data_IF_474824100388
#
_entry.id   IF_474824100388
#
_cell.length_a   1.000
_cell.length_b   1.000
_cell.length_c   1.000
_cell.angle_alpha   90.00
_cell.angle_beta   90.00
_cell.angle_gamma   90.00
#
_symmetry.space_group_name_H-M   'P 1'
#
loop_
_entity.id
_entity.type
_entity.pdbx_description
1 polymer ?
#
# COMPACT_ATOMS: atom_id res chain seq x y z
N UNK A 1 -48.41 14.10 -3.85
CA UNK A 1 -47.52 14.09 -4.85
C UNK A 1 -46.16 13.27 -4.26
N UNK A 2 -45.95 12.03 -3.21
CA UNK A 2 -45.37 11.71 -1.99
C UNK A 2 -43.47 12.19 -2.90
N UNK A 3 -42.74 12.61 -1.99
CA UNK A 3 -41.76 12.88 -2.05
C UNK A 3 -40.98 11.46 -1.39
N UNK A 4 -40.67 10.68 -1.76
CA UNK A 4 -40.42 9.15 -1.64
C UNK A 4 -38.93 9.53 -0.96
N UNK A 5 -38.61 9.68 0.26
CA UNK A 5 -37.46 10.00 0.95
C UNK A 5 -36.61 8.53 0.60
N UNK A 6 -35.96 9.44 -0.59
CA UNK A 6 -34.35 8.35 -0.54
C UNK A 6 -33.57 7.63 0.52
N UNK A 7 -33.95 6.45 1.08
CA UNK A 7 -33.55 5.78 2.73
C UNK A 7 -32.31 5.32 2.01
N UNK A 8 -31.54 6.62 2.67
CA UNK A 8 -30.41 6.22 2.74
C UNK A 8 -29.79 4.89 3.83
N UNK A 9 -29.30 4.14 3.01
CA UNK A 9 -29.23 2.39 3.76
C UNK A 9 -28.30 2.94 4.64
N UNK A 10 -27.93 2.27 5.68
CA UNK A 10 -27.20 2.55 6.97
C UNK A 10 -25.84 2.23 6.57
N UNK A 11 -24.67 3.13 7.10
CA UNK A 11 -23.59 2.89 6.65
C UNK A 11 -23.27 2.01 7.55
N UNK A 12 -22.82 0.94 6.97
CA UNK A 12 -21.85 0.33 7.57
C UNK A 12 -20.50 0.12 8.39
N UNK A 13 -19.97 1.15 8.15
CA UNK A 13 -18.74 1.44 8.46
C UNK A 13 -18.32 1.52 9.82
N UNK A 14 -19.54 2.27 10.96
CA UNK A 14 -19.61 1.84 12.17
C UNK A 14 -18.83 0.26 12.80
N UNK A 15 -20.00 -0.43 12.11
CA UNK A 15 -19.97 -1.84 12.54
C UNK A 15 -18.49 -2.67 11.85
N UNK A 16 -18.05 -2.15 10.69
CA UNK A 16 -16.43 -2.62 10.77
C UNK A 16 -15.68 -2.27 11.35
N UNK A 17 -15.36 -1.15 12.06
CA UNK A 17 -14.74 -0.75 12.93
C UNK A 17 -15.15 -1.09 14.70
N UNK A 18 -16.43 -1.72 15.19
CA UNK A 18 -16.71 -2.36 15.98
C UNK A 18 -15.84 -3.50 15.68
N UNK A 19 -16.39 -4.54 14.71
CA UNK A 19 -15.40 -6.14 14.14
C UNK A 19 -13.76 -5.66 13.94
N UNK A 20 -13.34 -4.77 13.74
CA UNK A 20 -11.90 -4.47 13.94
C UNK A 20 -11.71 -4.74 15.02
N UNK A 21 -11.72 -2.89 15.81
CA UNK A 21 -11.82 -3.36 17.25
C UNK A 21 -12.17 -4.55 18.04
N UNK A 22 -12.96 -5.37 17.98
CA UNK A 22 -13.00 -6.64 18.67
C UNK A 22 -12.01 -7.49 18.68
N UNK A 23 -11.66 -7.53 16.98
CA UNK A 23 -10.88 -8.38 16.83
C UNK A 23 -9.18 -8.39 17.12
N UNK A 24 -9.13 -7.09 17.01
CA UNK A 24 -7.77 -6.19 18.21
C UNK A 24 -7.52 -6.51 19.59
N UNK A 25 -9.18 -6.89 19.89
CA UNK A 25 -8.91 -7.22 21.59
C UNK A 25 -8.79 -8.42 21.39
N UNK A 26 -9.27 -9.29 20.66
CA UNK A 26 -9.32 -11.03 21.02
C UNK A 26 -7.82 -11.00 20.78
N UNK A 27 -7.24 -10.80 19.92
CA UNK A 27 -5.45 -10.72 19.51
C UNK A 27 -4.85 -10.35 20.77
N UNK A 28 -5.05 -9.56 21.18
CA UNK A 28 -4.87 -8.78 22.40
C UNK A 28 -4.75 -9.76 23.80
N UNK A 29 -5.61 -10.12 23.91
CA UNK A 29 -6.31 -10.97 25.31
C UNK A 29 -5.68 -12.30 24.61
N UNK A 30 -5.26 -12.68 23.38
CA UNK A 30 -4.44 -14.09 22.98
C UNK A 30 -3.04 -14.14 23.34
N UNK A 31 -2.60 -12.96 22.92
CA UNK A 31 -0.97 -12.81 23.57
C UNK A 31 -0.77 -12.12 25.03
N UNK A 32 -1.74 -12.33 25.55
CA UNK A 32 -1.69 -11.77 26.98
C UNK A 32 -1.51 -13.42 28.09
N UNK A 33 -2.94 -14.12 27.53
CA UNK A 33 -2.82 -15.49 27.87
C UNK A 33 -1.80 -16.34 27.48
N UNK A 34 -1.25 -15.86 26.35
CA UNK A 34 -0.02 -17.14 25.82
C UNK A 34 1.29 -15.88 25.28
N UNK A 35 2.24 -15.56 26.09
CA UNK A 35 3.17 -14.31 25.71
C UNK A 35 4.23 -15.27 24.88
N UNK A 36 4.32 -16.42 25.14
CA UNK A 36 5.54 -17.43 24.29
C UNK A 36 4.94 -16.90 22.74
N UNK A 37 3.79 -17.03 22.48
CA UNK A 37 3.06 -16.49 21.00
C UNK A 37 3.50 -15.52 20.14
N UNK A 38 3.67 -14.14 21.40
CA UNK A 38 3.77 -12.66 20.90
C UNK A 38 5.18 -12.57 19.71
N UNK A 39 4.54 -12.24 18.67
CA UNK A 39 5.44 -12.23 17.21
C UNK A 39 6.28 -10.73 17.40
N UNK A 40 6.52 -10.62 18.28
CA UNK A 40 7.11 -9.03 17.97
C UNK A 40 8.35 -8.82 19.29
N UNK A 41 8.93 -10.00 19.50
CA UNK A 41 9.85 -9.40 20.37
C UNK A 41 11.00 -8.59 19.82
N UNK A 42 11.53 -7.72 21.18
CA UNK A 42 12.34 -6.60 20.78
C UNK A 42 13.91 -7.02 20.08
N UNK A 43 14.15 -7.19 18.70
CA UNK A 43 15.52 -6.59 17.92
C UNK A 43 16.32 -6.38 18.14
N UNK A 44 17.62 -6.29 19.35
CA UNK A 44 18.75 -5.06 19.68
C UNK A 44 19.24 -5.04 18.37
N UNK A 45 19.72 -6.29 17.29
CA UNK A 45 20.80 -6.39 16.36
C UNK A 45 20.53 -6.07 15.15
N UNK A 46 18.59 -5.93 15.26
CA UNK A 46 17.96 -5.32 13.69
C UNK A 46 16.13 -4.55 13.91
N UNK A 47 16.43 -3.72 14.66
CA UNK A 47 15.71 -2.51 15.54
C UNK A 47 14.64 -2.51 13.80
N UNK A 48 13.24 -3.19 14.29
CA UNK A 48 12.28 -2.58 13.30
C UNK A 48 12.00 -0.69 12.92
N UNK A 49 12.76 0.37 13.44
CA UNK A 49 12.29 1.26 13.44
C UNK A 49 10.72 1.87 14.00
N UNK A 50 9.98 0.88 14.64
CA UNK A 50 9.04 1.16 15.76
C UNK A 50 8.86 1.12 17.18
N UNK A 51 7.62 1.96 17.39
CA UNK A 51 7.46 1.80 18.52
C UNK A 51 7.60 0.45 19.33
N UNK A 52 7.19 -0.95 18.86
CA UNK A 52 7.71 -2.28 19.31
C UNK A 52 8.98 -2.42 19.84
N UNK A 53 10.13 -1.54 19.19
CA UNK A 53 11.48 -1.82 19.75
C UNK A 53 11.82 -0.94 20.95
N UNK A 54 10.98 -0.12 21.76
CA UNK A 54 10.90 0.43 22.72
C UNK A 54 10.22 0.01 23.63
N UNK A 55 9.07 -0.47 23.65
CA UNK A 55 7.71 -0.93 24.47
C UNK A 55 8.20 -2.19 25.04
N UNK A 56 8.11 -2.22 26.34
CA UNK A 56 8.01 -3.94 27.12
C UNK A 56 7.27 -4.80 26.22
N UNK A 57 7.60 -6.04 25.85
CA UNK A 57 6.18 -6.28 25.29
C UNK A 57 5.66 -7.40 26.09
N UNK A 58 5.51 -6.67 28.11
CA UNK A 58 4.33 -7.64 28.25
C UNK A 58 3.28 -6.36 28.39
N UNK A 59 3.50 -5.10 28.27
CA UNK A 59 2.88 -3.83 28.09
C UNK A 59 1.90 -4.20 26.59
N UNK A 60 2.12 -4.80 25.97
CA UNK A 60 1.59 -4.68 23.99
C UNK A 60 0.28 -5.44 24.13
N UNK A 61 0.06 -6.55 25.00
CA UNK A 61 -0.88 -7.45 24.87
C UNK A 61 -2.33 -6.82 25.61
N UNK A 62 -1.76 -6.17 26.76
CA UNK A 62 -2.89 -5.67 27.55
C UNK A 62 -3.58 -4.58 26.73
N UNK A 63 -2.59 -3.67 26.58
CA UNK A 63 -2.87 -2.15 25.73
C UNK A 63 -3.63 -2.42 23.99
N UNK A 64 -3.61 -3.64 23.74
CA UNK A 64 -4.31 -4.10 22.42
C UNK A 64 -5.54 -4.15 22.99
N UNK A 65 -5.75 -4.98 24.00
CA UNK A 65 -7.46 -5.09 24.55
C UNK A 65 -7.94 -4.10 25.14
N UNK A 66 -7.57 -3.00 25.63
CA UNK A 66 -7.78 -1.75 26.28
C UNK A 66 -8.12 -1.39 24.65
N UNK A 67 -7.23 -0.87 23.82
CA UNK A 67 -7.35 -0.31 22.63
C UNK A 67 -8.71 -0.76 21.84
N UNK A 68 -9.19 -2.26 21.71
CA UNK A 68 -9.90 -2.83 21.55
C UNK A 68 -11.57 -2.88 21.93
N UNK A 69 -11.14 -2.91 23.03
CA UNK A 69 -12.37 -2.50 23.77
C UNK A 69 -13.22 -1.22 23.92
N UNK A 70 -11.78 -0.04 23.99
CA UNK A 70 -12.64 0.99 23.66
C UNK A 70 -13.03 1.49 22.67
N UNK A 71 -12.56 1.23 21.46
CA UNK A 71 -12.81 1.08 20.14
C UNK A 71 -13.99 0.34 19.85
N UNK A 72 -14.17 -0.40 20.60
CA UNK A 72 -15.85 -1.11 20.17
C UNK A 72 -16.67 -0.51 20.33
N UNK A 73 -16.41 0.19 21.97
CA UNK A 73 -17.56 0.68 22.99
C UNK A 73 -17.76 2.10 22.12
N UNK A 74 -16.86 3.16 21.68
CA UNK A 74 -16.64 4.37 21.18
C UNK A 74 -17.58 4.15 20.23
N UNK A 75 -17.53 3.27 18.87
CA UNK A 75 -18.08 2.89 17.91
C UNK A 75 -19.66 2.67 18.07
N UNK A 76 -20.23 1.94 19.14
CA UNK A 76 -21.55 1.76 19.08
C UNK A 76 -21.92 2.50 20.07
N UNK A 77 -21.09 3.34 21.07
CA UNK A 77 -22.19 3.65 22.56
C UNK A 77 -21.71 5.51 21.96
N UNK A 78 -20.77 5.75 21.70
CA UNK A 78 -20.18 6.63 22.11
C UNK A 78 -19.44 8.39 20.13
N UNK A 79 -20.60 7.98 19.33
CA UNK A 79 -20.18 8.48 18.54
C UNK A 79 -19.74 10.02 18.34
N UNK A 80 -19.24 11.11 19.57
CA UNK A 80 -18.90 11.94 19.48
C UNK A 80 -17.60 11.98 19.99
N UNK A 81 -16.78 10.65 20.19
CA UNK A 81 -15.66 9.99 21.07
C UNK A 81 -14.85 9.65 19.50
N UNK A 82 -15.72 9.27 18.14
CA UNK A 82 -14.84 8.69 17.06
C UNK A 82 -14.02 9.26 16.43
N UNK A 83 -13.86 10.75 16.74
CA UNK A 83 -12.80 11.13 15.36
C UNK A 83 -11.46 11.40 17.04
N UNK A 84 -11.49 11.44 18.22
CA UNK A 84 -10.81 11.28 19.05
C UNK A 84 -10.30 9.91 19.13
N UNK A 85 -10.64 8.72 18.80
CA UNK A 85 -10.54 7.53 18.77
C UNK A 85 -9.43 6.70 17.58
N UNK A 86 -9.99 7.87 16.46
CA UNK A 86 -9.62 7.45 14.85
C UNK A 86 -8.10 8.03 14.83
N UNK A 87 -8.04 9.46 15.44
CA UNK A 87 -6.89 9.77 15.65
C UNK A 87 -5.69 9.26 16.46
N UNK A 88 -6.17 8.49 17.47
CA UNK A 88 -5.27 7.88 18.13
C UNK A 88 -5.01 6.49 17.31
N UNK A 89 -5.93 5.75 16.85
CA UNK A 89 -5.62 4.69 16.19
C UNK A 89 -4.35 5.22 14.69
N UNK A 90 -4.77 6.09 13.71
CA UNK A 90 -3.93 6.39 13.08
C UNK A 90 -2.60 7.07 13.41
N UNK A 91 -1.99 7.33 14.50
CA UNK A 91 -1.06 7.66 15.42
C UNK A 91 -0.37 6.17 15.81
N UNK A 92 -0.94 5.76 16.51
CA UNK A 92 -0.65 4.36 17.84
C UNK A 92 -0.39 3.17 16.36
N UNK A 93 -1.39 2.61 16.05
CA UNK A 93 -1.26 1.33 14.81
C UNK A 93 -1.06 1.93 13.59
N UNK A 94 -1.75 3.18 13.05
CA UNK A 94 -1.06 3.67 11.48
C UNK A 94 0.42 3.69 11.76
N UNK A 95 0.79 4.88 12.51
CA UNK A 95 2.46 5.59 12.39
C UNK A 95 3.32 4.78 13.33
N UNK A 96 3.34 4.59 14.66
CA UNK A 96 4.22 4.63 15.28
C UNK A 96 4.26 2.87 15.26
N UNK A 97 3.31 1.41 15.15
CA UNK A 97 3.62 0.35 15.42
C UNK A 97 4.28 -0.19 14.16
N UNK A 98 3.89 0.06 12.98
CA UNK A 98 3.93 -0.72 11.70
C UNK A 98 5.48 -1.26 11.44
N UNK A 99 5.90 0.27 11.58
CA UNK A 99 7.74 0.19 10.79
C UNK A 99 7.42 0.63 9.18
N UNK A 100 8.45 -0.02 8.82
CA UNK A 100 8.91 -0.51 7.41
C UNK A 100 8.21 -1.76 6.73
N UNK A 101 8.32 -2.90 7.51
CA UNK A 101 7.53 -4.40 7.85
C UNK A 101 6.20 -4.55 7.00
N UNK A 102 4.79 -4.00 6.83
CA UNK A 102 4.32 -4.29 5.86
C UNK A 102 4.36 -3.38 4.83
N UNK A 103 5.35 -2.40 4.26
CA UNK A 103 5.67 -2.16 3.27
C UNK A 103 6.62 -3.28 2.34
N UNK A 104 7.76 -3.89 3.21
CA UNK A 104 8.62 -5.11 2.64
C UNK A 104 7.52 -6.11 2.38
N UNK A 105 7.00 -6.43 2.95
CA UNK A 105 5.82 -7.54 2.63
C UNK A 105 5.28 -7.43 1.58
N UNK A 106 4.63 -6.16 1.35
CA UNK A 106 3.94 -6.02 0.33
C UNK A 106 4.44 -5.74 -1.02
N UNK A 107 5.57 -5.07 -1.21
CA UNK A 107 6.81 -4.87 -2.02
C UNK A 107 7.01 -5.90 -2.30
N UNK A 108 7.41 -7.27 -1.24
CA UNK A 108 7.84 -8.75 -1.78
C UNK A 108 6.90 -9.61 -2.57
N UNK A 109 5.59 -9.52 -2.25
CA UNK A 109 4.32 -9.92 -3.10
C UNK A 109 4.10 -9.33 -4.01
N UNK A 110 4.56 -8.19 -4.24
CA UNK A 110 4.31 -7.58 -5.56
C UNK A 110 5.27 -7.71 -6.69
N UNK A 111 6.65 -8.02 -6.07
CA UNK A 111 8.04 -8.71 -6.91
C UNK A 111 7.87 -10.02 -7.25
N UNK A 112 7.23 -10.88 -6.38
CA UNK A 112 6.93 -12.52 -6.62
C UNK A 112 5.77 -12.55 -7.36
N UNK A 113 4.64 -12.37 -7.47
CA UNK A 113 3.29 -12.43 -8.21
C UNK A 113 2.78 -11.31 -9.07
N UNK A 114 3.20 -10.10 -9.17
CA UNK A 114 2.82 -8.84 -9.67
C UNK A 114 3.48 -9.77 -11.40
N UNK A 115 4.52 -10.04 -11.62
CA UNK A 115 5.16 -10.64 -13.35
C UNK A 115 3.92 -11.53 -13.71
N UNK A 116 3.39 -12.52 -12.72
CA UNK A 116 2.52 -13.84 -13.17
C UNK A 116 1.12 -13.06 -13.49
N UNK A 117 1.07 -12.28 -12.99
CA UNK A 117 -0.64 -11.77 -12.47
C UNK A 117 -0.83 -10.98 -13.71
N UNK A 118 0.23 -10.01 -14.02
CA UNK A 118 0.38 -9.01 -15.05
C UNK A 118 0.05 -9.73 -16.62
N UNK A 119 1.36 -10.99 -16.78
CA UNK A 119 1.43 -11.88 -17.56
C UNK A 119 0.19 -12.73 -18.17
N UNK A 120 -0.58 -13.21 -17.22
CA UNK A 120 -1.98 -13.83 -16.76
C UNK A 120 -3.12 -13.19 -17.72
N UNK A 121 -3.14 -11.52 -17.14
CA UNK A 121 -3.98 -10.91 -17.43
C UNK A 121 -3.91 -10.32 -19.14
N UNK A 122 -2.72 -10.47 -19.55
CA UNK A 122 -2.21 -9.54 -21.03
C UNK A 122 -2.37 -10.81 -21.46
N UNK A 123 -2.20 -11.93 -21.20
CA UNK A 123 -2.54 -13.67 -22.09
C UNK A 123 -4.03 -13.80 -21.90
N UNK A 124 -4.71 -13.66 -21.05
CA UNK A 124 -6.44 -13.92 -21.15
C UNK A 124 -6.68 -12.46 -21.80
N UNK A 125 -6.34 -11.41 -21.76
CA UNK A 125 -6.82 -10.52 -22.67
C UNK A 125 -6.45 -10.44 -24.45
N UNK A 126 -5.56 -10.90 -24.45
CA UNK A 126 -4.60 -11.00 -25.85
C UNK A 126 -5.67 -10.97 -27.14
N UNK A 127 -6.64 -12.31 -27.06
CA UNK A 127 -7.08 -12.98 -28.38
C UNK A 127 -8.34 -11.50 -28.53
N UNK A 128 -8.48 -11.06 -27.46
CA UNK A 128 -9.63 -9.88 -27.43
C UNK A 128 -9.62 -8.40 -28.27
N UNK A 129 -8.39 -8.04 -28.50
CA UNK A 129 -7.70 -6.62 -29.07
C UNK A 129 -6.52 -6.80 -30.19
N UNK A 130 -6.72 -6.53 -30.87
CA UNK A 130 -5.44 -6.44 -32.16
C UNK A 130 -3.88 -6.22 -31.00
N UNK A 131 -3.57 -5.20 -30.27
CA UNK A 131 -2.43 -5.37 -29.69
C UNK A 131 -2.11 -6.23 -28.62
N UNK A 132 -2.92 -7.32 -28.90
CA UNK A 132 -3.32 -8.32 -27.84
C UNK A 132 -1.32 -9.41 -27.80
N UNK A 133 -1.84 -9.87 -29.37
CA UNK A 133 -0.99 -10.96 -29.62
C UNK A 133 0.87 -10.34 -29.43
N UNK A 134 0.68 -8.61 -29.71
CA UNK A 134 2.02 -8.56 -29.73
C UNK A 134 2.71 -7.92 -28.36
N UNK A 135 1.34 -7.79 -27.28
CA UNK A 135 1.64 -7.57 -26.27
C UNK A 135 2.34 -8.71 -25.53
N UNK A 136 1.96 -9.94 -25.86
CA UNK A 136 2.19 -11.57 -24.96
C UNK A 136 3.49 -11.71 -25.56
N UNK A 137 3.66 -10.95 -27.05
CA UNK A 137 5.15 -11.56 -27.54
C UNK A 137 6.09 -10.38 -26.90
N UNK A 138 5.97 -9.23 -26.75
CA UNK A 138 6.56 -8.78 -25.47
C UNK A 138 7.04 -9.48 -24.57
N UNK A 139 6.17 -10.03 -24.12
CA UNK A 139 6.37 -10.50 -22.31
C UNK A 139 7.16 -11.97 -22.80
N UNK A 140 6.55 -12.65 -23.55
CA UNK A 140 7.66 -13.44 -24.20
C UNK A 140 9.32 -13.54 -24.01
N UNK A 141 9.17 -12.35 -25.37
CA UNK A 141 10.34 -11.99 -25.64
C UNK A 141 11.37 -11.36 -24.64
N UNK A 142 10.70 -10.61 -23.30
CA UNK A 142 11.29 -10.22 -22.53
C UNK A 142 11.47 -11.48 -21.54
N UNK A 143 10.75 -12.17 -21.21
CA UNK A 143 10.96 -13.88 -20.67
C UNK A 143 12.37 -14.50 -21.33
N UNK A 144 12.54 -14.46 -22.16
CA UNK A 144 13.28 -15.49 -23.33
C UNK A 144 15.09 -14.13 -22.90
N UNK A 145 14.91 -13.17 -23.47
CA UNK A 145 15.92 -12.36 -23.01
C UNK A 145 16.26 -12.51 -21.35
N UNK A 146 15.41 -12.33 -20.35
CA UNK A 146 16.45 -12.50 -18.96
C UNK A 146 16.61 -13.98 -18.87
N UNK A 147 16.29 -15.10 -19.45
CA UNK A 147 17.05 -16.67 -19.66
C UNK A 147 18.24 -15.89 -20.33
N UNK A 148 18.74 -16.15 -21.79
CA UNK A 148 19.15 -16.09 -22.43
C UNK A 148 20.21 -15.29 -21.85
N UNK A 149 20.00 -14.07 -21.20
CA UNK A 149 21.43 -13.47 -20.47
C UNK A 149 21.38 -14.32 -19.15
N UNK A 150 21.19 -15.07 -18.34
CA UNK A 150 21.19 -15.64 -17.33
C UNK A 150 20.99 -15.26 -16.30
N UNK A 151 19.55 -14.22 -16.11
CA UNK A 151 18.99 -13.22 -14.96
C UNK A 151 18.16 -13.89 -14.70
N UNK A 152 17.27 -15.11 -15.18
CA UNK A 152 16.47 -15.62 -15.15
C UNK A 152 16.80 -17.17 -15.05
N UNK A 153 17.98 -17.71 -15.50
CA UNK A 153 18.23 -19.27 -15.69
C UNK A 153 17.11 -20.74 -14.66
N UNK A 154 17.11 -21.58 -14.99
CA UNK A 154 16.98 -22.60 -14.02
C UNK A 154 17.59 -22.52 -12.73
N UNK A 155 18.74 -22.46 -12.58
CA UNK A 155 19.66 -22.20 -10.93
C UNK A 155 19.06 -20.91 -10.70
N UNK A 156 18.86 -19.81 -10.99
CA UNK A 156 18.60 -18.26 -10.39
C UNK A 156 16.55 -18.81 -9.94
N UNK A 157 15.87 -19.54 -11.04
CA UNK A 157 15.06 -19.69 -10.73
C UNK A 157 14.36 -20.67 -9.43
N UNK A 158 15.48 -21.53 -9.26
CA UNK A 158 15.74 -22.69 -8.42
C UNK A 158 16.10 -21.65 -6.85
N UNK A 159 17.11 -21.06 -6.51
CA UNK A 159 17.35 -19.98 -5.82
C UNK A 159 16.42 -19.31 -5.54
N UNK A 160 15.59 -18.84 -6.32
CA UNK A 160 14.49 -17.68 -6.37
C UNK A 160 13.36 -18.07 -5.46
N UNK A 161 12.88 -19.60 -5.81
CA UNK A 161 11.85 -20.32 -4.79
C UNK A 161 11.97 -20.79 -3.44
N UNK A 162 13.76 -20.67 -3.29
CA UNK A 162 14.10 -20.50 -1.93
C UNK A 162 13.55 -19.35 -0.65
N UNK A 163 13.95 -18.10 -1.87
CA UNK A 163 13.72 -16.48 -1.33
C UNK A 163 12.03 -16.74 -1.28
N UNK A 164 11.03 -17.16 -2.22
CA UNK A 164 9.54 -17.39 -1.97
C UNK A 164 9.42 -18.11 -0.97
N UNK A 165 9.77 -19.26 -0.32
CA UNK A 165 9.51 -19.74 0.51
C UNK A 165 9.80 -19.63 1.85
N UNK A 166 11.09 -18.86 2.28
CA UNK A 166 11.71 -17.95 3.16
C UNK A 166 10.26 -16.95 3.33
N UNK A 167 10.68 -16.09 2.74
CA UNK A 167 9.27 -14.73 3.04
C UNK A 167 8.27 -15.67 3.06
N UNK A 168 7.69 -16.34 2.73
CA UNK A 168 5.97 -17.19 2.92
C UNK A 168 6.16 -17.45 3.88
N UNK A 169 7.36 -18.10 4.52
CA UNK A 169 7.63 -18.64 6.34
C UNK A 169 7.76 -17.55 7.22
N UNK A 170 8.36 -16.14 6.60
CA UNK A 170 8.18 -15.01 7.52
C UNK A 170 7.29 -14.34 7.84
N UNK A 171 6.01 -14.54 6.08
CA UNK A 171 5.05 -13.62 6.50
C UNK A 171 4.13 -12.98 7.86
N UNK A 172 4.21 -14.02 8.78
CA UNK A 172 3.32 -13.45 9.86
C UNK A 172 3.46 -12.55 10.57
N UNK A 173 4.57 -12.02 11.15
CA UNK A 173 4.38 -10.36 12.19
C UNK A 173 4.29 -9.62 11.06
N UNK A 174 4.64 -9.40 9.57
CA UNK A 174 4.60 -8.65 8.73
C UNK A 174 2.92 -8.11 8.49
N UNK A 175 2.00 -9.37 8.36
CA UNK A 175 0.61 -9.32 8.01
C UNK A 175 -0.27 -9.17 9.13
N UNK A 176 0.28 -9.09 10.26
CA UNK A 176 -0.06 -8.78 11.63
C UNK A 176 -0.68 -6.94 11.47
N UNK A 177 1.32 -6.45 11.37
CA UNK A 177 1.13 -5.67 11.03
C UNK A 177 0.33 -4.97 9.81
N UNK A 178 -0.07 -5.13 9.02
CA UNK A 178 -0.72 -4.74 7.58
C UNK A 178 -2.66 -4.53 8.40
N UNK A 179 -2.50 -6.12 8.79
CA UNK A 179 -3.71 -5.79 9.59
C UNK A 179 -4.52 -4.78 10.82
N UNK A 180 -3.27 -4.69 11.93
CA UNK A 180 -3.37 -3.22 12.42
C UNK A 180 -3.05 -1.80 11.34
N UNK A 181 -2.59 -1.80 10.65
CA UNK A 181 -2.18 -0.61 9.59
C UNK A 181 -3.88 -0.45 9.08
N UNK A 182 -4.36 -1.05 8.34
CA UNK A 182 -5.80 -1.54 7.99
C UNK A 182 -6.93 -0.96 9.16
N UNK A 183 -6.50 -1.67 9.85
CA UNK A 183 -7.36 -0.90 11.36
C UNK A 183 -7.20 0.27 11.38
N UNK A 184 -6.42 0.93 11.63
CA UNK A 184 -5.95 2.25 11.12
C UNK A 184 -6.34 3.24 10.37
N UNK A 185 -6.27 2.83 9.16
CA UNK A 185 -7.43 3.36 7.86
C UNK A 185 -8.77 3.19 7.99
N UNK A 186 -9.71 2.39 8.26
CA UNK A 186 -10.72 1.84 9.03
C UNK A 186 -10.95 3.02 9.80
N UNK A 187 -10.67 3.39 10.73
CA UNK A 187 -10.63 3.73 12.16
C UNK A 187 -10.35 5.56 11.55
N UNK A 188 -9.51 5.74 10.77
CA UNK A 188 -9.34 7.18 9.79
C UNK A 188 -10.74 7.60 8.85
N UNK A 189 -10.69 6.08 8.43
CA UNK A 189 -12.36 6.73 7.35
C UNK A 189 -13.02 6.95 7.80
N UNK A 190 -13.56 6.09 9.15
CA UNK A 190 -14.83 6.54 9.84
C UNK A 190 -15.06 8.46 10.85
N UNK A 191 -13.91 8.11 11.16
CA UNK A 191 -13.67 9.84 11.85
C UNK A 191 -13.28 11.22 10.83
N UNK A 192 -12.97 10.45 9.81
CA UNK A 192 -13.07 11.92 8.90
C UNK A 192 -14.44 12.13 8.32
N UNK A 193 -15.11 10.87 7.97
CA UNK A 193 -16.63 10.86 7.22
C UNK A 193 -17.37 11.67 8.53
N UNK A 194 -17.17 11.32 9.57
CA UNK A 194 -18.52 11.86 11.15
C UNK A 194 -17.73 13.63 10.69
N UNK A 195 -16.27 13.69 11.04
CA UNK A 195 -15.73 15.20 10.90
C UNK A 195 -16.00 16.06 10.01
N UNK A 196 -16.49 15.49 8.63
CA UNK A 196 -16.88 16.04 7.61
C UNK A 196 -18.46 16.08 7.29
N UNK A 197 -19.18 15.03 7.76
CA UNK A 197 -20.20 14.83 7.74
C UNK A 197 -21.35 16.02 8.76
N UNK A 198 -20.63 16.05 10.06
CA UNK A 198 -21.44 17.32 10.52
C UNK A 198 -21.11 18.58 10.48
N UNK A 199 -20.26 19.09 8.77
CA UNK A 199 -20.45 20.36 8.34
C UNK A 199 -21.52 20.32 7.40
N UNK A 200 -22.90 20.59 8.10
CA UNK A 200 -24.15 20.41 7.23
C UNK A 200 -24.05 20.96 5.93
N UNK A 201 -24.89 20.18 4.97
CA UNK A 201 -24.87 20.27 3.47
C UNK A 201 -25.24 21.07 3.18
N UNK A 202 -24.69 22.66 3.51
CA UNK A 202 -24.72 23.81 2.15
C UNK A 202 -24.15 23.91 1.16
N UNK A 203 -22.96 23.28 1.16
CA UNK A 203 -21.99 23.77 -0.17
C UNK A 203 -20.44 22.78 0.59
N UNK A 204 -20.00 22.39 -0.77
CA UNK A 204 -19.34 21.30 -0.50
C UNK A 204 -17.78 22.47 -0.47
N UNK A 205 -17.03 22.42 0.40
CA UNK A 205 -15.52 23.48 0.53
C UNK A 205 -15.23 23.78 -0.95
N UNK A 206 -14.60 25.08 -0.56
CA UNK A 206 -14.11 25.54 -2.74
C UNK A 206 -13.38 24.36 -2.81
N UNK A 207 -12.27 23.99 -2.08
CA UNK A 207 -10.75 22.53 -2.13
C UNK A 207 -12.01 21.36 -2.48
N UNK A 208 -12.67 21.30 -2.22
CA UNK A 208 -13.12 19.67 -2.47
C UNK A 208 -14.02 19.36 -3.50
N UNK A 209 -14.37 20.94 -4.59
CA UNK A 209 -15.27 20.98 -5.54
C UNK A 209 -14.54 20.14 -6.68
N UNK A 210 -15.29 19.55 -7.64
CA UNK A 210 -14.17 18.47 -8.97
C UNK A 210 -13.62 19.17 -9.68
N UNK A 211 -13.42 20.45 -9.93
CA UNK A 211 -12.64 21.69 -10.80
C UNK A 211 -11.20 21.96 -9.76
N UNK A 212 -11.31 22.17 -8.56
CA UNK A 212 -10.41 22.23 -7.88
C UNK A 212 -9.76 20.89 -7.75
N UNK A 213 -10.09 19.88 -7.35
CA UNK A 213 -10.06 18.84 -7.29
C UNK A 213 -9.23 17.87 -8.11
N UNK A 214 -9.02 18.27 -9.17
CA UNK A 214 -8.85 18.30 -10.45
C UNK A 214 -7.60 18.77 -10.49
N UNK A 215 -7.22 20.01 -10.48
CA UNK A 215 -6.08 21.14 -10.68
C UNK A 215 -4.97 20.30 -9.36
N UNK A 216 -5.15 20.24 -8.49
CA UNK A 216 -4.34 19.81 -7.51
C UNK A 216 -3.74 18.79 -7.34
N UNK A 217 -5.09 17.75 -7.75
CA UNK A 217 -4.67 16.30 -7.93
C UNK A 217 -3.48 16.02 -8.96
N UNK A 218 -3.94 16.41 -9.94
CA UNK A 218 -3.35 16.50 -10.95
C UNK A 218 -1.47 16.42 -10.41
N UNK A 219 -0.99 18.03 -9.98
CA UNK A 219 0.07 18.15 -9.25
C UNK A 219 0.51 16.75 -8.18
N UNK A 220 -0.61 16.75 -7.56
CA UNK A 220 -0.06 15.14 -6.92
C UNK A 220 0.14 14.02 -7.26
N UNK A 221 -0.39 14.12 -8.80
CA UNK A 221 0.07 12.43 -9.21
C UNK A 221 0.89 12.60 -9.81
N UNK A 222 1.30 13.94 -10.43
CA UNK A 222 3.04 13.91 -10.72
C UNK A 222 4.21 13.98 -9.91
N UNK A 223 3.81 14.51 -8.54
CA UNK A 223 4.80 14.26 -7.90
C UNK A 223 5.11 12.94 -7.37
N UNK A 224 4.02 12.26 -7.05
CA UNK A 224 3.80 10.99 -6.35
C UNK A 224 4.25 9.92 -7.75
N UNK A 225 4.12 10.18 -9.03
CA UNK A 225 4.31 9.33 -10.17
C UNK A 225 6.42 9.19 -10.18
N UNK A 226 6.57 10.74 -10.27
CA UNK A 226 7.95 10.92 -10.24
C UNK A 226 8.90 10.67 -8.34
N UNK A 227 8.28 10.39 -7.65
CA UNK A 227 8.93 10.05 -6.30
C UNK A 227 9.26 8.25 -6.21
N UNK A 228 8.59 7.84 -7.33
CA UNK A 228 8.75 6.16 -8.26
C UNK A 228 10.19 6.10 -8.69
N UNK A 229 10.77 7.16 -9.61
CA UNK A 229 12.11 7.03 -9.86
C UNK A 229 13.40 6.68 -9.10
N UNK A 230 13.66 7.47 -8.26
CA UNK A 230 14.83 7.19 -8.23
C UNK A 230 15.18 5.81 -7.61
N UNK A 231 14.49 5.19 -6.71
CA UNK A 231 14.41 3.96 -6.78
C UNK A 231 14.09 3.02 -8.26
N UNK A 232 13.44 2.91 -8.73
CA UNK A 232 13.04 2.17 -9.74
C UNK A 232 14.34 2.47 -10.84
N UNK A 233 14.79 3.78 -11.44
CA UNK A 233 16.13 3.59 -12.21
C UNK A 233 17.57 3.34 -11.24
N UNK A 234 17.35 3.24 -10.22
CA UNK A 234 18.59 2.54 -9.29
C UNK A 234 18.57 1.42 -9.50
N UNK A 235 17.69 0.74 -9.46
CA UNK A 235 17.05 -0.93 -9.21
C UNK A 235 17.58 -1.13 -11.42
N UNK A 236 17.13 -0.34 -12.08
CA UNK A 236 17.84 -0.41 -13.42
C UNK A 236 18.96 -0.73 -13.97
N UNK A 237 19.86 0.24 -12.58
CA UNK A 237 21.60 0.43 -13.38
C UNK A 237 22.27 -1.09 -12.58
N UNK A 238 21.23 -2.27 -11.97
CA UNK A 238 21.66 -3.41 -11.74
C UNK A 238 21.65 -4.16 -12.59
N UNK A 239 20.97 -3.74 -13.73
CA UNK A 239 21.44 -4.28 -15.42
C UNK A 239 22.83 -3.87 -16.68
N UNK A 240 23.34 -3.52 -15.76
CA UNK A 240 24.54 -2.61 -15.95
C UNK A 240 25.97 -2.97 -15.36
N UNK A 241 26.97 -2.52 -16.04
CA UNK A 241 28.36 -3.31 -15.35
C UNK A 241 28.61 -2.43 -13.89
N UNK A 242 27.86 -1.20 -13.48
CA UNK A 242 27.59 -0.36 -12.55
C UNK A 242 26.65 -0.52 -11.77
N UNK A 243 26.35 -1.22 -11.06
CA UNK A 243 25.18 -1.36 -10.10
C UNK A 243 25.65 -0.61 -8.83
N UNK A 244 24.66 0.41 -8.60
CA UNK A 244 24.39 1.76 -7.52
C UNK A 244 23.97 0.95 -6.75
N UNK A 245 24.29 1.18 -5.27
CA UNK A 245 23.73 0.64 -4.20
C UNK A 245 23.81 -0.95 -3.97
N UNK A 246 24.76 -1.66 -4.37
CA UNK A 246 25.43 -2.88 -4.36
C UNK A 246 26.92 -3.42 -4.81
N UNK A 247 27.85 -3.90 -4.11
CA UNK A 247 29.09 -4.41 -4.96
C UNK A 247 28.56 -5.02 -5.96
N UNK A 248 29.25 -4.76 -7.30
CA UNK A 248 29.29 -5.56 -8.26
C UNK A 248 29.64 -7.15 -8.10
N UNK A 249 30.79 -7.50 -7.45
CA UNK A 249 31.07 -8.85 -7.32
C UNK A 249 29.82 -9.41 -6.35
N UNK A 250 29.47 -8.99 -5.20
CA UNK A 250 28.81 -9.34 -4.50
C UNK A 250 27.05 -9.60 -5.42
N UNK A 251 26.71 -8.71 -5.96
CA UNK A 251 25.48 -8.72 -7.01
C UNK A 251 25.75 -10.00 -8.22
N UNK A 252 27.00 -10.40 -8.26
CA UNK A 252 27.35 -11.74 -9.39
C UNK A 252 27.18 -13.18 -8.64
N UNK A 253 27.72 -12.68 -7.44
CA UNK A 253 27.37 -13.67 -6.44
C UNK A 253 26.26 -14.00 -5.85
N UNK A 254 25.17 -13.28 -5.86
CA UNK A 254 23.76 -13.11 -5.81
C UNK A 254 22.83 -13.31 -6.33
N UNK A 255 22.60 -13.88 -7.54
CA UNK A 255 21.57 -13.85 -8.70
C UNK A 255 20.46 -13.90 -8.56
N UNK A 256 19.93 -14.33 -7.45
CA UNK A 256 18.90 -14.16 -7.24
C UNK A 256 17.97 -12.86 -6.44
N UNK A 257 19.30 -12.06 -5.69
CA UNK A 257 19.05 -11.22 -5.38
C UNK A 257 18.75 -10.13 -6.25
N UNK A 258 19.51 -9.88 -7.62
CA UNK A 258 19.56 -9.25 -8.90
C UNK A 258 18.53 -9.16 -9.28
N UNK A 259 17.59 -10.70 -9.36
CA UNK A 259 16.48 -10.75 -9.82
C UNK A 259 15.15 -10.35 -9.43
N UNK A 260 15.51 -10.34 -7.68
CA UNK A 260 14.73 -9.65 -6.98
C UNK A 260 14.37 -8.31 -7.16
N UNK A 261 15.76 -7.47 -6.95
CA UNK A 261 15.75 -6.30 -6.56
C UNK A 261 15.22 -5.65 -7.77
N UNK A 262 15.34 -6.17 -9.07
CA UNK A 262 14.52 -6.13 -10.72
C UNK A 262 13.46 -6.00 -10.73
N UNK A 263 12.67 -6.59 -9.62
CA UNK A 263 11.18 -6.77 -10.15
C UNK A 263 10.75 -6.04 -9.00
N UNK A 264 11.53 -5.56 -8.09
CA UNK A 264 11.24 -4.51 -6.80
C UNK A 264 10.92 -2.82 -7.90
N UNK A 265 12.39 -2.71 -8.73
CA UNK A 265 12.16 -1.42 -9.24
C UNK A 265 11.30 -1.77 -10.69
N UNK A 266 11.33 -2.52 -11.23
CA UNK A 266 9.94 -2.40 -12.14
C UNK A 266 8.86 -2.35 -11.34
N UNK A 267 8.56 -3.11 -10.75
CA UNK A 267 6.93 -3.03 -9.89
C UNK A 267 6.80 -1.61 -9.63
N UNK A 268 8.11 -0.39 -9.21
CA UNK A 268 8.11 0.59 -8.33
C UNK A 268 7.56 1.65 -9.27
N UNK A 269 8.31 1.37 -10.72
CA UNK A 269 8.35 1.91 -12.01
C UNK A 269 6.56 1.98 -12.75
N UNK A 270 6.12 0.61 -12.25
CA UNK A 270 5.07 -0.04 -12.83
C UNK A 270 3.98 1.13 -11.87
N UNK A 271 4.23 0.74 -10.88
CA UNK A 271 3.09 1.92 -9.77
C UNK A 271 3.27 3.44 -9.52
N UNK A 272 4.54 3.32 -10.37
CA UNK A 272 4.14 5.43 -10.90
C UNK A 272 4.06 5.56 -12.22
N UNK A 273 4.01 4.56 -12.88
CA UNK A 273 3.31 4.78 -14.55
C UNK A 273 1.36 4.32 -14.00
N UNK A 274 0.86 3.79 -13.03
CA UNK A 274 -0.47 3.53 -12.74
C UNK A 274 -1.08 4.62 -12.08
N UNK A 275 0.17 5.49 -11.20
CA UNK A 275 -0.65 6.57 -10.46
C UNK A 275 -1.15 7.68 -11.35
N UNK A 276 -0.53 7.54 -13.02
CA UNK A 276 -0.96 8.21 -14.13
C UNK A 276 -2.57 8.11 -14.06
N UNK A 277 -3.04 7.08 -14.01
CA UNK A 277 -4.54 6.37 -13.78
C UNK A 277 -5.31 7.01 -13.02
N UNK A 278 -4.94 7.94 -12.24
CA UNK A 278 -5.57 8.99 -11.18
C UNK A 278 -5.74 10.23 -11.94
N UNK A 279 -5.42 10.49 -12.97
CA UNK A 279 -5.86 11.28 -13.89
C UNK A 279 -6.11 11.17 -15.41
N UNK A 280 -5.81 10.14 -15.52
CA UNK A 280 -5.68 9.76 -17.16
C UNK A 280 -7.32 8.91 -16.93
N UNK A 281 -8.19 8.88 -18.75
CA UNK A 281 -9.09 8.03 -19.17
C UNK A 281 -8.73 6.71 -18.61
N UNK A 282 -7.42 5.95 -18.60
CA UNK A 282 -7.52 4.59 -18.45
C UNK A 282 -8.15 3.86 -16.96
N UNK A 283 -7.70 4.92 -15.84
CA UNK A 283 -8.36 4.95 -14.30
C UNK A 283 -9.79 5.49 -14.56
N UNK A 284 -10.36 5.76 -15.57
CA UNK A 284 -11.67 6.16 -15.21
C UNK A 284 -12.23 4.86 -15.94
N UNK A 285 -12.09 4.53 -16.88
CA UNK A 285 -12.47 3.59 -17.85
C UNK A 285 -11.39 2.32 -18.21
N UNK A 286 -11.84 0.96 -18.24
CA UNK A 286 -11.04 0.11 -18.10
C UNK A 286 -10.21 0.05 -19.33
N UNK A 287 -8.92 -0.30 -20.12
CA UNK A 287 -8.40 -0.29 -20.84
C UNK A 287 -8.87 -1.64 -21.85
N UNK A 288 -9.18 -1.32 -23.21
CA UNK A 288 -9.54 -2.61 -24.17
C UNK A 288 -8.64 -3.73 -23.90
N UNK A 289 -7.27 -3.95 -22.95
CA UNK A 289 -6.76 -5.19 -23.19
C UNK A 289 -7.20 -6.11 -22.10
N UNK A 290 -7.71 -5.64 -21.07
CA UNK A 290 -8.40 -5.73 -19.60
C UNK A 290 -9.14 -6.99 -19.81
N UNK A 291 -9.46 -8.35 -19.40
CA UNK A 291 -10.31 -9.05 -20.01
C UNK A 291 -11.56 -8.74 -18.96
N UNK A 292 -12.70 -9.29 -19.14
CA UNK A 292 -14.02 -9.18 -18.78
C UNK A 292 -14.84 -7.82 -18.10
N UNK A 293 -13.58 -6.55 -17.68
CA UNK A 293 -14.15 -5.60 -17.69
C UNK A 293 -13.78 -4.15 -18.75
N UNK A 294 -13.35 -4.88 -19.95
CA UNK A 294 -13.14 -4.03 -20.97
C UNK A 294 -14.09 -2.70 -21.30
N UNK A 295 -14.05 -1.39 -21.10
CA UNK A 295 -14.41 -0.21 -21.79
C UNK A 295 -15.37 0.39 -20.49
N UNK A 296 -15.47 -0.69 -19.56
CA UNK A 296 -16.56 -0.39 -18.23
C UNK A 296 -15.94 0.12 -18.02
N UNK A 297 -16.85 1.34 -16.88
CA UNK A 297 -16.04 1.96 -15.94
C UNK A 297 -15.51 1.34 -14.71
N UNK A 298 -14.21 1.94 -14.03
CA UNK A 298 -13.69 1.86 -13.20
C UNK A 298 -14.13 2.04 -12.22
N UNK A 299 -15.10 0.87 -11.33
CA UNK A 299 -15.17 1.27 -9.75
C UNK A 299 -14.34 2.29 -9.13
N UNK A 300 -15.49 2.95 -7.84
CA UNK A 300 -14.51 4.10 -7.41
C UNK A 300 -13.34 3.46 -6.81
N UNK A 301 -13.89 2.31 -5.85
CA UNK A 301 -13.26 1.24 -4.66
C UNK A 301 -11.81 0.49 -5.71
N UNK A 302 -11.91 0.35 -6.82
CA UNK A 302 -10.78 -0.21 -7.46
C UNK A 302 -9.48 0.55 -7.60
N UNK A 303 -9.42 1.43 -7.19
CA UNK A 303 -8.47 3.26 -7.93
C UNK A 303 -7.94 3.36 -6.33
N UNK A 304 -9.27 3.65 -5.15
CA UNK A 304 -9.08 4.39 -4.00
C UNK A 304 -8.02 3.22 -2.92
N UNK A 305 -8.97 2.20 -2.74
CA UNK A 305 -8.27 0.96 -1.66
C UNK A 305 -6.91 0.69 -1.65
N UNK A 306 -6.52 0.24 -3.18
CA UNK A 306 -5.19 -0.17 -3.57
C UNK A 306 -4.14 1.05 -2.82
N UNK A 307 -4.66 2.15 -4.03
CA UNK A 307 -3.86 3.52 -3.89
C UNK A 307 -4.04 3.98 -2.79
N UNK A 308 -4.96 3.86 -1.81
CA UNK A 308 -4.84 4.26 -0.74
C UNK A 308 -3.99 3.87 0.50
N UNK A 309 -3.98 2.40 0.32
CA UNK A 309 -3.15 1.41 1.21
C UNK A 309 -1.47 1.89 0.63
N UNK A 310 -1.09 1.71 -0.32
CA UNK A 310 0.26 1.85 -0.92
C UNK A 310 0.70 3.36 0.01
N UNK A 311 -0.12 4.25 0.08
CA UNK A 311 -0.17 5.72 0.26
C UNK A 311 0.16 5.66 1.88
N UNK A 312 -0.82 4.63 2.30
CA UNK A 312 -0.48 4.86 4.12
C UNK A 312 0.47 3.79 3.63
N UNK A 313 1.54 3.25 3.23
CA UNK A 313 2.45 1.80 3.12
C UNK A 313 3.67 2.77 3.35
N UNK A 314 3.89 3.74 1.95
CA UNK A 314 4.78 4.55 2.29
C UNK A 314 4.78 5.54 3.45
N UNK A 315 3.72 6.21 3.29
CA UNK A 315 3.66 7.25 4.66
C UNK A 315 3.78 6.64 6.31
N UNK A 316 3.82 5.66 6.73
CA UNK A 316 3.86 4.67 7.36
C UNK A 316 5.54 4.64 7.14
N UNK A 317 5.73 3.93 6.70
CA UNK A 317 7.51 3.27 6.67
C UNK A 317 8.67 4.94 6.87
N UNK A 318 7.95 5.93 6.29
CA UNK A 318 8.56 7.20 6.59
C UNK A 318 9.37 7.54 7.45
N UNK A 319 8.85 7.43 8.93
CA UNK A 319 9.88 7.95 9.79
C UNK A 319 10.97 6.36 10.25
N UNK A 320 10.50 5.75 10.00
CA UNK A 320 11.64 4.52 10.07
C UNK A 320 12.67 4.68 9.18
N UNK A 321 12.44 4.74 8.13
CA UNK A 321 13.19 5.37 6.96
C UNK A 321 14.14 6.33 7.31
N UNK A 322 13.11 6.99 7.97
CA UNK A 322 13.83 8.55 8.02
C UNK A 322 15.18 8.27 9.42
N UNK A 323 14.43 7.61 10.16
CA UNK A 323 15.57 7.19 11.35
C UNK A 323 16.83 6.40 10.98
N UNK A 324 16.69 5.17 10.51
CA UNK A 324 17.59 4.39 9.49
C UNK A 324 18.50 4.66 8.60
N UNK A 325 18.08 6.02 7.67
CA UNK A 325 19.03 6.76 6.91
C UNK A 325 20.15 7.60 7.96
N UNK A 326 19.49 8.56 8.98
CA UNK A 326 19.81 9.17 9.82
C UNK A 326 21.05 8.34 10.65
N UNK A 327 20.69 7.24 11.17
CA UNK A 327 21.72 6.13 12.02
C UNK A 327 22.66 5.79 11.41
N UNK A 328 22.10 5.36 9.60
CA UNK A 328 23.24 4.58 8.81
C UNK A 328 24.38 6.05 8.40
N UNK A 329 24.41 7.25 8.74
CA UNK A 329 24.40 8.65 7.79
C UNK A 329 24.46 8.37 6.23
N UNK A 330 23.33 7.83 5.86
CA UNK A 330 23.38 7.75 4.14
C UNK A 330 22.07 8.01 3.70
N UNK A 331 22.13 9.31 4.21
CA UNK A 331 20.94 10.58 3.75
C UNK A 331 20.58 10.33 2.08
N UNK A 332 21.07 9.50 1.55
CA UNK A 332 20.79 9.27 -0.04
C UNK A 332 19.50 8.87 0.18
N UNK A 333 19.36 7.47 1.16
CA UNK A 333 17.95 6.66 0.89
C UNK A 333 17.23 7.72 0.95
N UNK A 334 16.93 8.78 1.65
CA UNK A 334 16.06 9.70 1.64
C UNK A 334 15.59 9.98 0.10
N UNK A 335 16.53 10.07 -0.78
CA UNK A 335 16.43 10.31 -2.02
C UNK A 335 15.83 9.31 -2.62
N UNK A 336 15.75 8.19 -2.72
CA UNK A 336 16.14 6.93 -3.18
C UNK A 336 14.03 6.38 -2.85
N UNK A 337 14.23 6.58 -1.75
CA UNK A 337 12.90 6.19 -0.74
C UNK A 337 12.02 7.55 -0.17
N UNK A 338 11.81 8.49 -1.26
CA UNK A 338 11.25 9.91 -0.75
C UNK A 338 9.80 9.74 0.05
N UNK A 339 9.65 8.66 0.44
CA UNK A 339 8.18 8.22 1.47
C UNK A 339 7.67 9.39 2.59
N UNK A 340 8.64 10.39 2.34
CA UNK A 340 7.95 11.63 3.55
C UNK A 340 7.38 12.61 2.73
N UNK A 341 7.85 12.44 1.06
CA UNK A 341 6.37 13.03 0.60
C UNK A 341 5.43 12.22 -0.57
N UNK A 342 6.28 10.61 -1.20
CA UNK A 342 5.74 9.86 -1.85
C UNK A 342 4.49 8.92 -0.87
N UNK A 343 4.30 9.38 -0.12
CA UNK A 343 3.06 8.52 0.62
C UNK A 343 1.88 9.71 0.63
N UNK A 344 2.32 11.10 1.24
CA UNK A 344 1.60 12.28 1.16
C UNK A 344 1.18 12.69 -0.29
N UNK A 345 1.78 12.26 -1.23
CA UNK A 345 1.30 12.92 -2.57
C UNK A 345 0.73 12.05 -3.16
N UNK A 346 0.56 10.59 -2.91
CA UNK A 346 -0.21 9.53 -3.56
C UNK A 346 -1.71 9.42 -2.80
N UNK A 347 -1.52 9.58 -1.09
CA UNK A 347 -2.55 10.01 -0.67
C UNK A 347 -3.46 11.34 -1.02
N UNK A 348 -2.94 12.08 -1.33
CA UNK A 348 -3.84 13.57 -1.97
C UNK A 348 -4.15 13.28 -3.35
N UNK A 349 -3.40 12.80 -4.22
CA UNK A 349 -3.64 12.28 -5.35
C UNK A 349 -4.81 11.46 -5.66
N UNK A 350 -4.95 9.97 -4.78
CA UNK A 350 -6.38 9.53 -4.22
C UNK A 350 -7.46 10.05 -3.76
N UNK A 351 -7.51 10.91 -3.38
CA UNK A 351 -8.47 12.27 -2.53
C UNK A 351 -8.62 12.48 -3.76
N UNK A 352 -7.85 13.25 -4.63
CA UNK A 352 -7.99 13.70 -6.00
C UNK A 352 -9.45 13.44 -6.70
N UNK A 353 -8.73 11.98 -6.86
CA UNK A 353 -9.20 11.02 -7.80
C UNK A 353 -10.88 10.94 -7.14
N UNK A 354 -11.10 10.73 -5.89
CA UNK A 354 -12.53 10.05 -5.28
C UNK A 354 -13.08 11.33 -5.63
N UNK A 355 -12.50 12.23 -5.34
CA UNK A 355 -13.47 13.85 -5.06
C UNK A 355 -13.69 14.13 -6.60
N UNK A 356 -13.13 13.97 -7.59
CA UNK A 356 -12.87 14.21 -9.40
C UNK A 356 -14.19 13.50 -9.37
N UNK A 357 -14.27 11.91 -8.83
CA UNK A 357 -15.57 10.64 -9.21
C UNK A 357 -16.67 11.10 -9.01
N UNK A 358 -16.59 11.55 -7.61
CA UNK A 358 -18.05 11.84 -7.08
C UNK A 358 -18.87 12.99 -7.49
N UNK A 359 -18.14 14.04 -8.37
CA UNK A 359 -19.08 14.76 -9.32
C UNK A 359 -19.95 14.26 -10.16
N UNK A 360 -19.65 13.36 -11.02
CA UNK A 360 -19.43 12.36 -12.28
C UNK A 360 -20.41 11.32 -11.95
N UNK A 361 -21.38 11.20 -10.88
CA UNK A 361 -21.94 10.30 -10.47
C UNK A 361 -23.67 10.69 -10.30
N UNK A 362 -23.69 11.75 -10.80
CA UNK A 362 -24.83 12.81 -10.46
C UNK A 362 -25.18 12.93 -12.17
N UNK A 363 -25.62 12.05 -12.88
CA UNK A 363 -26.16 12.28 -14.33
C UNK A 363 -27.46 11.14 -14.38
#
# INVERSE_FOLDING_TARGET
>A
MDIVAARTRPSKLPLVATAWSALTAVLGLWWWLQPAQYPFPPDPENPAGSLLDVVPPQVVPPALVVAGVVGMLVALRAPGLVPATAVAWVLVFGLAVPGIRPLTLTGYLMAMFGPIVLFATVLAGAWRWRGGPVAVGVFVLVGAAAWVSGLADAEVLSRYTEVIRTSLQRMGPPAIMLFFLVGAMVWGVVGARIVLGGRDGATRPAWARPEAAARWGRVAVVVAALCALPYGLLRMTWLTPWPLGMDPAELAATPEMRLHGLLLGAAALAGGVLTTGLVARWGEVWPRWMPVVRGRPVPLAAAVVPGGLVAALFTVAAPAMTIMAAASGDLWLLIVFPFVVWGPALGIAVLGYALRRQGSIQI
#
